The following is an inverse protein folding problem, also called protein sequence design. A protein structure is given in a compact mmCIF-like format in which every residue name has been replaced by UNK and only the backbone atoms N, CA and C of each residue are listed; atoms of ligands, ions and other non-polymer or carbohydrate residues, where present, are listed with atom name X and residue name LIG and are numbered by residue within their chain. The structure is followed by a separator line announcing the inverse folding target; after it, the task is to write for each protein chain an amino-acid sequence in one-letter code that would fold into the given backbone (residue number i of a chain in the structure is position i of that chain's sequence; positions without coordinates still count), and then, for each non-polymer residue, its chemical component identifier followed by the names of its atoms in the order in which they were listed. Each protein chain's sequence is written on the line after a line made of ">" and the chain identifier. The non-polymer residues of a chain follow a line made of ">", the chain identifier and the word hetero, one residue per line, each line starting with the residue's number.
data_IF_189274219485
#
_entry.id   IF_189274219485
#
_cell.length_a   1.000
_cell.length_b   1.000
_cell.length_c   1.000
_cell.angle_alpha   90.00
_cell.angle_beta   90.00
_cell.angle_gamma   90.00
#
_symmetry.space_group_name_H-M   'P 1'
#
loop_
_entity.id
_entity.type
_entity.pdbx_description
1 polymer ?
#
# COMPACT_ATOMS: atom_id res chain seq x y z
N UNK A 1 15.06 8.36 -2.67
CA UNK A 1 14.81 7.65 -3.87
C UNK A 1 15.72 8.52 -4.89
N UNK A 2 16.47 7.53 -5.45
CA UNK A 2 17.58 8.22 -6.45
C UNK A 2 16.87 8.82 -7.96
N UNK A 3 15.83 7.91 -8.67
CA UNK A 3 15.46 8.27 -9.56
C UNK A 3 13.73 8.47 -9.38
N UNK A 4 13.46 8.84 -10.29
CA UNK A 4 11.73 8.85 -10.17
C UNK A 4 11.07 9.08 -11.89
N UNK A 5 9.82 8.36 -11.77
CA UNK A 5 9.30 8.25 -13.07
C UNK A 5 7.59 8.16 -12.98
N UNK A 6 7.28 9.41 -13.68
CA UNK A 6 5.93 9.05 -13.72
C UNK A 6 5.25 8.27 -14.81
N UNK A 7 3.99 8.16 -14.85
CA UNK A 7 3.34 7.40 -15.75
C UNK A 7 1.94 7.80 -15.79
N UNK A 8 1.94 8.23 -17.36
CA UNK A 8 0.99 9.77 -17.15
C UNK A 8 0.54 9.39 -18.62
N UNK A 9 -0.96 9.33 -18.75
CA UNK A 9 -1.97 9.13 -19.54
C UNK A 9 -3.20 9.14 -19.48
N UNK A 10 -4.08 9.96 -20.43
CA UNK A 10 -5.19 9.90 -20.36
C UNK A 10 -6.27 8.62 -20.43
N UNK A 11 -5.18 7.29 -20.80
CA UNK A 11 -5.99 5.96 -20.84
C UNK A 11 -5.65 5.03 -19.18
N UNK A 12 -4.78 5.97 -18.18
CA UNK A 12 -4.57 5.49 -16.91
C UNK A 12 -5.78 6.10 -16.00
N UNK A 13 -6.62 6.82 -16.66
CA UNK A 13 -7.85 7.13 -16.16
C UNK A 13 -9.17 6.31 -15.00
N UNK A 14 -9.12 6.24 -14.44
CA UNK A 14 -9.97 5.17 -13.60
C UNK A 14 -10.07 3.56 -13.76
N UNK A 15 -8.68 3.39 -14.04
CA UNK A 15 -8.08 2.15 -14.23
C UNK A 15 -8.84 1.24 -13.00
N UNK A 16 -9.10 0.03 -13.33
CA UNK A 16 -8.99 -1.14 -11.89
C UNK A 16 -7.65 -1.52 -11.63
N UNK A 17 -7.98 -2.38 -10.49
CA UNK A 17 -6.55 -2.47 -9.83
C UNK A 17 -5.61 -3.64 -10.65
N UNK A 18 -6.19 -4.50 -11.82
CA UNK A 18 -5.80 -5.61 -12.88
C UNK A 18 -4.74 -4.65 -13.96
N UNK A 19 -5.66 -3.49 -14.51
CA UNK A 19 -4.87 -2.85 -15.16
C UNK A 19 -4.24 -1.67 -14.69
N UNK A 20 -3.73 -1.15 -13.33
CA UNK A 20 -2.92 -0.58 -13.05
C UNK A 20 -1.63 -1.55 -12.98
N UNK A 21 -1.87 -2.66 -12.53
CA UNK A 21 -1.04 -3.31 -12.10
C UNK A 21 0.11 -4.27 -13.59
N UNK A 22 -0.87 -4.18 -14.72
CA UNK A 22 -0.59 -4.26 -16.16
C UNK A 22 0.73 -3.00 -16.31
N UNK A 23 -0.09 -2.15 -16.44
CA UNK A 23 1.04 -0.52 -16.49
C UNK A 23 2.11 -0.44 -15.99
N UNK A 24 2.09 -0.71 -14.53
CA UNK A 24 2.91 -0.70 -13.52
C UNK A 24 4.07 -2.24 -13.78
N UNK A 25 3.80 -3.18 -14.38
CA UNK A 25 4.31 -4.15 -14.55
C UNK A 25 5.41 -3.72 -16.16
N UNK A 26 4.80 -3.46 -16.98
CA UNK A 26 5.44 -2.57 -18.33
C UNK A 26 6.85 -1.76 -17.52
N UNK A 27 6.01 -0.90 -17.13
CA UNK A 27 7.27 -0.10 -16.59
C UNK A 27 8.04 -0.61 -15.55
N UNK A 28 8.05 -1.19 -14.74
CA UNK A 28 9.14 -1.95 -13.98
C UNK A 28 10.05 -2.90 -15.10
N UNK A 29 9.33 -3.74 -16.11
CA UNK A 29 10.14 -4.77 -17.18
C UNK A 29 11.24 -3.37 -18.19
N UNK A 30 10.41 -1.86 -18.32
CA UNK A 30 11.17 -1.20 -18.68
C UNK A 30 12.24 -0.88 -18.31
N UNK A 31 12.58 -0.36 -17.38
CA UNK A 31 13.41 -0.03 -15.99
C UNK A 31 14.32 -1.11 -16.26
N UNK A 32 14.27 -2.21 -16.04
CA UNK A 32 14.98 -3.56 -16.17
C UNK A 32 15.86 -4.09 -15.28
N UNK A 33 16.85 -4.40 -14.50
CA UNK A 33 17.00 -5.20 -13.92
C UNK A 33 16.39 -4.76 -12.17
N UNK A 34 15.71 -5.23 -11.76
CA UNK A 34 15.59 -5.12 -9.53
C UNK A 34 15.99 -6.43 -9.00
N UNK A 35 16.11 -6.01 -7.94
CA UNK A 35 16.36 -7.15 -6.69
C UNK A 35 14.78 -7.37 -6.42
N UNK A 36 14.36 -6.50 -5.88
CA UNK A 36 13.37 -6.65 -4.75
C UNK A 36 12.40 -5.01 -5.16
N UNK A 37 11.19 -5.46 -5.86
CA UNK A 37 9.51 -4.72 -6.06
C UNK A 37 9.11 -4.61 -4.27
N UNK A 38 9.50 -2.98 -3.71
CA UNK A 38 8.19 -2.86 -2.75
C UNK A 38 7.01 -2.16 -3.01
N UNK A 39 5.69 -2.20 -2.84
CA UNK A 39 4.79 -1.59 -2.58
C UNK A 39 4.12 -1.52 -1.36
N UNK A 40 3.28 -0.50 -1.19
CA UNK A 40 1.89 -0.59 -0.20
C UNK A 40 1.34 -1.81 0.11
N UNK A 41 0.75 -1.75 1.41
CA UNK A 41 -0.65 -3.08 1.47
C UNK A 41 -1.88 -2.66 1.02
N UNK A 42 -2.04 -1.33 0.72
CA UNK A 42 -3.03 -0.61 -0.11
C UNK A 42 -3.08 0.65 0.24
N UNK A 43 -4.10 0.92 -0.78
CA UNK A 43 -3.88 2.74 -0.88
C UNK A 43 -5.10 2.97 -0.14
N UNK A 44 -5.53 4.03 0.96
CA UNK A 44 -6.34 4.47 1.61
C UNK A 44 -7.54 5.06 0.74
N UNK A 45 -7.72 5.57 -0.47
CA UNK A 45 -9.01 5.60 -1.01
C UNK A 45 -9.74 5.17 -1.58
N UNK A 46 -9.48 4.20 -2.31
CA UNK A 46 -10.60 2.29 -2.58
C UNK A 46 -10.20 1.54 -1.77
N UNK A 47 -9.01 1.43 -0.92
CA UNK A 47 -9.25 0.19 -0.35
C UNK A 47 -8.96 -1.35 -1.00
N UNK A 48 -8.65 -1.17 -2.00
CA UNK A 48 -8.96 -2.65 -2.36
C UNK A 48 -7.52 -3.26 -2.45
N UNK A 49 -6.63 -3.06 -1.82
CA UNK A 49 -5.00 -3.98 -1.64
C UNK A 49 -4.71 -4.90 -2.40
N UNK A 50 -4.88 -4.96 -3.60
CA UNK A 50 -4.88 -6.01 -4.69
C UNK A 50 -3.59 -5.47 -5.58
N UNK A 51 -3.28 -4.43 -6.05
CA UNK A 51 -2.48 -4.08 -6.99
C UNK A 51 -1.41 -4.86 -7.05
N UNK A 52 -0.37 -4.51 -6.07
CA UNK A 52 0.65 -4.85 -5.27
C UNK A 52 0.98 -6.54 -5.47
N UNK A 53 -0.01 -7.45 -5.24
CA UNK A 53 -0.35 -8.81 -5.23
C UNK A 53 -0.07 -9.12 -7.23
N UNK A 54 -1.07 -8.74 -7.75
CA UNK A 54 -1.81 -9.25 -8.81
C UNK A 54 0.08 -8.26 -9.90
N UNK A 55 0.48 -7.34 -9.38
CA UNK A 55 1.94 -6.83 -10.09
C UNK A 55 2.93 -8.08 -9.85
N UNK A 56 3.15 -8.62 -8.74
CA UNK A 56 3.78 -9.32 -9.03
C UNK A 56 3.36 -11.13 -9.25
N UNK A 57 2.42 -11.30 -9.69
CA UNK A 57 2.16 -12.10 -10.74
C UNK A 57 2.23 -12.11 -11.88
N UNK A 58 2.26 -10.31 -12.28
CA UNK A 58 2.49 -10.14 -13.60
C UNK A 58 3.96 -10.39 -13.56
N UNK A 59 5.13 -10.08 -12.95
CA UNK A 59 6.05 -9.94 -13.01
C UNK A 59 6.94 -11.43 -12.66
N UNK A 60 6.49 -12.46 -12.42
CA UNK A 60 6.24 -13.91 -12.21
C UNK A 60 7.28 -14.05 -11.15
N UNK A 61 7.05 -13.46 -9.78
CA UNK A 61 7.90 -13.13 -9.03
C UNK A 61 7.59 -13.44 -7.66
N UNK A 62 8.39 -14.72 -6.61
CA UNK A 62 7.74 -14.57 -5.20
C UNK A 62 7.66 -13.48 -4.68
N UNK A 63 5.90 -13.34 -3.85
CA UNK A 63 5.38 -12.08 -3.45
C UNK A 63 5.00 -12.64 -2.10
N UNK A 64 5.46 -11.74 -1.06
CA UNK A 64 5.36 -11.79 0.38
C UNK A 64 4.32 -10.54 0.52
N UNK A 65 3.32 -10.57 1.04
CA UNK A 65 2.13 -9.74 1.56
C UNK A 65 2.50 -9.15 3.58
N UNK A 66 2.10 -8.10 3.50
CA UNK A 66 1.74 -7.24 5.00
C UNK A 66 3.26 -7.54 5.63
N UNK A 67 4.25 -7.30 5.43
CA UNK A 67 5.53 -6.99 5.79
C UNK A 67 5.31 -5.89 6.75
N UNK A 68 6.11 -5.88 8.22
CA UNK A 68 6.66 -5.33 8.94
C UNK A 68 8.25 -4.77 9.66
N UNK A 69 8.72 -5.95 9.03
CA UNK A 69 9.92 -5.92 9.20
C UNK A 69 10.56 -6.57 7.45
N UNK A 70 11.79 -6.09 7.01
CA UNK A 70 12.43 -6.75 5.86
C UNK A 70 13.96 -6.78 6.01
N UNK A 71 14.38 -7.79 5.86
CA UNK A 71 16.15 -7.85 5.94
C UNK A 71 16.26 -8.62 4.43
N UNK A 72 17.41 -8.37 3.88
CA UNK A 72 17.79 -8.74 2.83
C UNK A 72 19.26 -9.65 3.40
N UNK A 73 19.70 -10.98 2.90
CA UNK A 73 20.70 -11.67 3.27
C UNK A 73 20.52 -12.38 2.40
N UNK A 74 22.06 -12.92 1.74
CA UNK A 74 22.51 -13.76 1.44
C UNK A 74 21.72 -14.39 -0.29
N UNK A 75 21.55 -12.82 -0.86
CA UNK A 75 20.84 -13.25 -1.98
C UNK A 75 19.18 -12.98 -1.98
N UNK A 76 18.58 -13.66 -0.44
CA UNK A 76 17.19 -14.04 -0.24
C UNK A 76 16.24 -12.13 0.40
N UNK A 77 15.37 -12.24 0.44
CA UNK A 77 14.61 -11.39 1.35
C UNK A 77 13.99 -12.39 2.37
N UNK A 78 14.18 -11.57 3.78
CA UNK A 78 13.68 -12.56 4.69
C UNK A 78 12.42 -11.43 5.24
N UNK A 79 11.50 -11.78 5.30
CA UNK A 79 10.52 -10.75 6.17
C UNK A 79 9.53 -11.33 7.17
N UNK A 80 9.44 -10.17 8.34
CA UNK A 80 8.67 -10.63 9.22
C UNK A 80 6.77 -9.92 8.54
N UNK A 81 6.20 -10.79 8.04
CA UNK A 81 4.77 -10.55 7.55
C UNK A 81 3.52 -10.70 8.91
N UNK A 82 2.76 -9.86 9.12
CA UNK A 82 2.04 -10.06 10.10
C UNK A 82 0.42 -10.79 9.87
N UNK A 83 0.42 -11.89 10.79
CA UNK A 83 -1.00 -12.45 10.85
C UNK A 83 -2.11 -12.49 11.99
N UNK A 84 -2.75 -12.92 12.19
CA UNK A 84 -4.11 -12.62 13.26
C UNK A 84 -3.23 -13.40 14.63
N UNK A 85 -2.84 -12.41 15.44
CA UNK A 85 -2.06 -12.66 16.79
C UNK A 85 -0.70 -12.92 16.71
N UNK A 86 0.09 -12.25 15.82
CA UNK A 86 1.43 -12.06 15.52
C UNK A 86 2.09 -12.00 14.21
N UNK A 87 2.85 -12.74 13.90
CA UNK A 87 3.67 -12.74 12.47
C UNK A 87 4.30 -13.77 12.52
N UNK A 88 4.52 -13.72 11.35
CA UNK A 88 5.42 -15.02 10.73
C UNK A 88 6.72 -14.60 10.10
N UNK A 89 7.57 -15.59 9.62
CA UNK A 89 9.22 -15.13 9.29
C UNK A 89 9.05 -16.12 8.12
N UNK A 90 9.39 -15.27 6.76
CA UNK A 90 9.11 -15.89 5.35
C UNK A 90 10.10 -15.29 4.38
N UNK A 91 11.19 -16.13 4.16
CA UNK A 91 12.17 -16.49 3.26
C UNK A 91 11.82 -16.46 1.65
N UNK A 92 12.16 -15.34 0.70
CA UNK A 92 12.17 -15.89 -0.68
C UNK A 92 13.47 -15.65 -1.22
N UNK A 93 13.99 -16.29 -2.31
CA UNK A 93 15.07 -15.94 -3.06
C UNK A 93 14.53 -14.71 -4.04
N UNK A 94 15.33 -13.40 -4.19
CA UNK A 94 15.43 -12.61 -4.98
C UNK A 94 15.77 -13.31 -6.88
N UNK A 95 15.01 -12.29 -7.28
CA UNK A 95 13.81 -11.30 -7.68
C UNK A 95 12.87 -11.46 -6.58
N UNK A 96 11.89 -10.20 -5.83
CA UNK A 96 10.72 -10.81 -5.50
C UNK A 96 9.74 -9.20 -5.18
N UNK A 97 8.54 -9.61 -4.77
CA UNK A 97 7.91 -8.39 -4.49
C UNK A 97 7.29 -8.86 -3.40
N UNK A 98 7.54 -7.56 -2.61
CA UNK A 98 6.59 -7.01 -1.19
C UNK A 98 6.25 -6.31 -0.90
N UNK A 99 4.56 -6.48 -0.25
CA UNK A 99 3.77 -5.17 0.28
C UNK A 99 4.22 -5.16 1.52
N UNK A 100 4.14 -3.86 1.99
CA UNK A 100 4.67 -3.25 2.98
C UNK A 100 3.40 -2.30 3.85
N UNK A 101 3.33 -2.79 5.17
CA UNK A 101 2.36 -2.61 6.08
C UNK A 101 2.90 -0.73 6.61
N UNK A 102 2.23 -0.43 7.83
CA UNK A 102 2.45 0.54 8.05
C UNK A 102 3.24 0.38 9.65
N UNK A 103 3.33 -1.20 9.93
CA UNK A 103 4.06 -1.41 10.94
C UNK A 103 5.55 -1.49 10.68
N UNK A 104 6.15 -1.40 9.40
CA UNK A 104 7.36 -1.38 8.90
C UNK A 104 8.68 -0.39 9.54
N UNK A 105 7.73 0.71 10.08
CA UNK A 105 8.43 2.09 10.94
C UNK A 105 7.54 3.09 10.21
N UNK A 106 7.97 4.32 10.80
CA UNK A 106 7.82 5.85 10.21
C UNK A 106 8.91 6.27 8.86
N UNK A 107 7.81 6.97 8.31
CA UNK A 107 9.04 7.19 6.86
C UNK A 107 10.02 8.68 7.47
N UNK A 108 11.39 8.81 7.06
CA UNK A 108 12.14 9.43 7.20
C UNK A 108 11.86 10.60 7.12
N UNK A 109 12.14 12.12 7.91
CA UNK A 109 11.88 13.47 7.49
C UNK A 109 12.90 13.67 6.55
N UNK A 110 12.40 14.41 5.85
CA UNK A 110 13.55 15.49 4.41
C UNK A 110 13.81 16.77 5.43
N UNK A 111 15.16 17.25 5.54
CA UNK A 111 15.29 18.15 5.60
C UNK A 111 14.93 19.24 5.05
N UNK A 112 14.64 20.62 5.46
CA UNK A 112 14.51 21.84 5.17
C UNK A 112 15.52 21.98 3.59
N UNK A 113 16.41 22.14 3.60
CA UNK A 113 17.57 22.21 2.55
C UNK A 113 17.58 20.98 1.78
N UNK A 114 17.52 20.01 1.92
CA UNK A 114 17.18 18.92 0.90
C UNK A 114 15.78 19.11 -0.05
N UNK A 115 15.00 19.68 0.63
CA UNK A 115 14.05 20.18 0.11
C UNK A 115 14.26 20.98 -0.97
N UNK A 116 14.38 22.22 -0.29
CA UNK A 116 14.94 22.75 -1.06
C UNK A 116 15.85 23.27 -2.58
N UNK A 117 16.94 22.30 -2.23
CA UNK A 117 18.14 21.93 -2.90
C UNK A 117 17.11 20.94 -4.25
N UNK A 118 16.05 19.81 -4.19
CA UNK A 118 15.23 19.15 -5.01
C UNK A 118 14.25 19.98 -5.61
N UNK A 119 13.75 21.06 -5.01
CA UNK A 119 12.44 22.00 -6.18
C UNK A 119 13.51 22.69 -6.87
N UNK A 120 14.45 23.35 -6.38
CA UNK A 120 15.38 24.07 -6.85
C UNK A 120 16.04 24.16 -8.67
N UNK A 121 16.30 22.15 -8.13
CA UNK A 121 17.42 21.52 -9.26
C UNK A 121 16.02 21.21 -10.63
N UNK A 122 15.13 21.50 -10.28
CA UNK A 122 14.03 21.13 -11.93
C UNK A 122 14.65 19.75 -12.10
N UNK A 123 14.76 18.97 -11.67
CA UNK A 123 14.64 17.62 -12.69
C UNK A 123 13.84 17.24 -13.47
N UNK A 124 14.35 17.32 -14.70
CA UNK A 124 12.64 16.91 -15.71
C UNK A 124 12.77 15.10 -14.77
N UNK A 125 11.44 15.09 -14.95
CA UNK A 125 10.84 13.72 -14.45
C UNK A 125 10.40 12.83 -15.33
N UNK A 126 11.21 12.29 -16.06
CA UNK A 126 11.00 10.90 -17.53
C UNK A 126 9.23 11.13 -16.78
N UNK A 127 8.87 11.08 -18.15
CA UNK A 127 7.20 10.80 -17.69
C UNK A 127 6.58 9.77 -19.15
N UNK A 128 6.20 8.68 -19.17
CA UNK A 128 5.84 7.97 -20.00
C UNK A 128 4.80 7.41 -20.39
N UNK A 129 4.11 7.38 -20.95
CA UNK A 129 2.93 7.28 -21.61
C UNK A 129 2.21 5.97 -22.16
N UNK A 130 0.84 5.03 -22.52
CA UNK A 130 0.99 3.89 -22.94
C UNK A 130 2.10 3.26 -24.15
N UNK A 131 2.47 4.75 -25.18
CA UNK A 131 3.22 4.26 -26.26
C UNK A 131 4.27 4.14 -25.86
N UNK A 132 4.99 4.24 -24.67
CA UNK A 132 6.49 3.82 -24.28
C UNK A 132 6.48 3.04 -23.67
N UNK A 133 5.15 1.35 -23.86
CA UNK A 133 4.88 0.24 -23.32
C UNK A 133 4.26 -0.37 -24.69
N UNK A 134 5.04 -1.90 -24.83
CA UNK A 134 4.20 -2.94 -25.42
C UNK A 134 2.69 -3.82 -24.70
N UNK A 135 2.07 -2.55 -24.46
CA UNK A 135 0.91 -2.64 -23.53
C UNK A 135 -0.54 -2.55 -24.35
N UNK A 136 -0.89 -3.94 -24.61
CA UNK A 136 -2.30 -4.65 -25.76
C UNK A 136 -3.26 -3.34 -24.55
N UNK A 137 -3.87 -2.08 -25.02
CA UNK A 137 -4.57 -1.33 -24.81
C UNK A 137 -6.11 -1.88 -24.65
N UNK A 138 -6.18 -3.12 -24.93
CA UNK A 138 -7.08 -4.20 -24.72
C UNK A 138 -7.63 -4.77 -23.34
N UNK A 139 -6.23 -5.08 -22.62
CA UNK A 139 -6.01 -5.15 -21.46
C UNK A 139 -6.37 -3.99 -20.31
N UNK A 140 -6.32 -2.79 -20.79
CA UNK A 140 -7.00 -1.63 -19.80
C UNK A 140 -8.17 -1.52 -19.45
N UNK A 141 -8.92 -1.83 -18.46
CA UNK A 141 -10.30 -1.94 -17.90
C UNK A 141 -10.51 -0.62 -17.11
N UNK A 142 -11.37 0.07 -17.40
CA UNK A 142 -11.76 0.68 -16.83
C UNK A 142 -12.75 0.49 -15.53
N UNK A 143 -13.11 1.08 -14.44
CA UNK A 143 -13.82 1.04 -13.14
C UNK A 143 -15.11 1.95 -13.55
N UNK A 144 -16.18 1.74 -13.32
CA UNK A 144 -17.45 2.65 -13.51
C UNK A 144 -18.37 2.68 -12.13
N UNK A 145 -18.08 4.05 -11.67
CA UNK A 145 -18.77 4.04 -10.26
C UNK A 145 -20.42 4.54 -10.27
N UNK A 146 -20.88 3.49 -10.36
CA UNK A 146 -22.36 3.32 -10.24
C UNK A 146 -22.88 4.03 -9.75
N UNK A 147 -23.20 4.28 -8.00
CA UNK A 147 -23.31 4.67 -7.67
C UNK A 147 -22.18 5.02 -6.09
N UNK A 148 -22.27 6.26 -5.22
CA UNK A 148 -21.35 6.51 -4.32
C UNK A 148 -22.38 7.29 -3.07
N UNK A 149 -23.16 6.29 -1.73
CA UNK A 149 -23.41 7.09 -1.07
C UNK A 149 -22.55 7.07 0.00
N UNK A 150 -23.15 8.20 0.79
CA UNK A 150 -22.25 8.26 2.30
C UNK A 150 -22.88 7.25 3.48
N UNK A 151 -21.95 6.62 4.24
CA UNK A 151 -22.44 5.52 5.11
C UNK A 151 -23.58 6.27 6.16
N UNK A 152 -24.38 5.45 6.71
CA UNK A 152 -25.54 5.94 7.34
C UNK A 152 -25.14 6.54 8.23
N UNK A 153 -25.90 7.40 9.41
CA UNK A 153 -25.25 8.22 10.59
C UNK A 153 -24.48 7.00 11.85
N UNK A 154 -23.28 7.14 11.92
CA UNK A 154 -22.09 6.73 12.92
C UNK A 154 -22.47 7.05 14.26
N UNK A 155 -23.15 7.51 14.54
CA UNK A 155 -23.27 8.54 15.96
C UNK A 155 -24.07 7.52 16.54
N UNK A 156 -22.96 7.24 17.80
CA UNK A 156 -22.75 6.35 18.81
C UNK A 156 -23.41 7.09 20.08
N UNK A 157 -24.35 6.05 21.19
CA UNK A 157 -25.00 6.87 21.90
C UNK A 157 -23.54 6.48 23.22
N UNK A 158 -22.78 7.59 23.30
CA UNK A 158 -21.86 7.08 24.29
C UNK A 158 -22.22 7.85 25.43
N UNK A 159 -22.21 7.06 26.67
CA UNK A 159 -22.17 7.35 28.07
C UNK A 159 -21.05 7.32 28.89
N UNK A 160 -20.73 8.60 29.35
CA UNK A 160 -19.40 8.61 30.56
C UNK A 160 -20.01 8.37 32.10
N UNK A 161 -19.92 7.36 32.37
CA UNK A 161 -19.90 6.41 33.68
C UNK A 161 -19.47 7.50 34.40
N UNK A 162 -20.49 7.98 35.70
CA UNK A 162 -19.54 8.58 36.57
C UNK A 162 -19.59 8.00 38.48
N UNK A 163 -19.34 8.50 39.08
CA UNK A 163 -18.62 7.64 40.10
C UNK A 163 -17.78 8.41 41.04
N UNK A 164 -17.84 7.85 42.33
CA UNK A 164 -17.04 8.39 43.44
C UNK A 164 -15.63 7.71 43.59
N UNK A 165 -14.89 6.46 43.27
CA UNK A 165 -14.39 5.67 43.33
C UNK A 165 -14.79 4.53 41.69
N UNK A 166 -13.22 3.92 41.78
CA UNK A 166 -12.83 3.21 40.12
C UNK A 166 -13.74 2.08 40.29
N UNK A 167 -13.98 1.19 41.25
CA UNK A 167 -14.06 0.56 41.15
C UNK A 167 -15.96 0.39 41.33
N UNK A 168 -16.49 1.74 41.50
CA UNK A 168 -18.28 1.74 41.23
C UNK A 168 -18.28 1.93 39.89
N UNK A 169 -17.20 2.65 39.36
CA UNK A 169 -17.10 2.82 37.96
C UNK A 169 -17.89 1.81 37.01
N UNK A 170 -16.25 0.75 37.68
CA UNK A 170 -15.92 -0.80 36.60
C UNK A 170 -17.24 -1.19 37.03
N UNK A 171 -18.23 -1.51 38.56
CA UNK A 171 -19.15 -2.07 38.59
C UNK A 171 -20.89 -1.63 37.57
N UNK A 172 -20.74 0.14 37.15
CA UNK A 172 -21.46 0.20 36.26
C UNK A 172 -21.27 0.18 34.98
N UNK A 173 -20.36 -0.13 34.63
CA UNK A 173 -19.67 -0.21 33.56
C UNK A 173 -20.01 -1.75 32.95
N UNK A 174 -19.50 -3.00 33.93
CA UNK A 174 -19.94 -4.50 33.51
C UNK A 174 -21.25 -4.51 33.65
N UNK A 175 -22.21 -3.72 34.35
CA UNK A 175 -23.77 -3.77 33.92
C UNK A 175 -24.32 -3.46 33.05
N UNK A 176 -23.94 -2.33 32.33
CA UNK A 176 -24.12 -2.13 31.15
C UNK A 176 -23.68 -2.98 30.18
N UNK A 177 -22.75 -3.42 30.65
CA UNK A 177 -21.40 -4.42 29.12
C UNK A 177 -23.00 -6.06 29.09
N UNK A 178 -23.21 -6.10 30.40
CA UNK A 178 -24.06 -7.47 30.92
C UNK A 178 -25.44 -7.31 30.05
N UNK A 179 -25.99 -6.28 30.21
CA UNK A 179 -27.19 -5.87 29.85
C UNK A 179 -27.97 -5.74 28.09
N UNK A 180 -26.62 -5.58 27.73
CA UNK A 180 -26.09 -4.98 25.57
C UNK A 180 -26.09 -6.55 25.24
#
# INVERSE_FOLDING_TARGET
>A
ADQLILLQDGAFEKLDSHSVACALADAIKKIGDYDLVLTGRQAGDWDSGQVGLVLGVMLGLPCINLAREIKVEDGNVLVKKNISGGYEQVKAKMPALVTVSNEVGELRYISRTKMMKMLRKARSIPSWSCEDFVLAHEELKKMEIIELSSPPDMSRNCEFLDGATPDEIADKLAAVLKAG
#
